data_IF_633808886774
#
_entry.id   IF_633808886774
#
_cell.length_a   1.000
_cell.length_b   1.000
_cell.length_c   1.000
_cell.angle_alpha   90.00
_cell.angle_beta   90.00
_cell.angle_gamma   90.00
#
_symmetry.space_group_name_H-M   'P 1'
#
loop_
_entity.id
_entity.type
_entity.pdbx_description
1 polymer ?
#
# COMPACT_ATOMS: atom_id res chain seq x y z
N UNK A 1 -5.67 -17.69 -13.53
CA UNK A 1 -4.34 -17.29 -12.90
C UNK A 1 -4.39 -16.56 -11.99
N UNK A 2 -3.80 -15.99 -10.69
CA UNK A 2 -3.57 -15.42 -9.78
C UNK A 2 -2.89 -14.32 -10.33
N UNK A 3 -3.37 -12.98 -9.65
CA UNK A 3 -2.78 -12.28 -9.86
C UNK A 3 -2.32 -11.57 -8.69
N UNK A 4 -1.16 -11.27 -8.99
CA UNK A 4 -0.61 -10.38 -7.35
C UNK A 4 -0.89 -9.27 -7.30
N UNK A 5 -1.26 -9.28 -5.69
CA UNK A 5 -1.19 -7.81 -4.82
C UNK A 5 -0.57 -6.68 -5.53
N UNK A 6 -0.86 -5.31 -5.74
CA UNK A 6 -0.42 -4.67 -6.46
C UNK A 6 -0.08 -3.06 -5.96
N UNK A 7 0.44 -2.30 -5.59
CA UNK A 7 0.51 -1.31 -5.17
C UNK A 7 1.94 -0.50 -5.51
N UNK A 8 1.29 1.11 -5.74
CA UNK A 8 2.09 2.02 -6.37
C UNK A 8 2.44 2.87 -5.35
N UNK A 9 3.96 2.90 -4.56
CA UNK A 9 4.17 4.25 -3.96
C UNK A 9 4.64 5.30 -4.51
N UNK A 10 3.70 6.64 -4.29
CA UNK A 10 4.15 7.88 -5.33
C UNK A 10 4.29 8.54 -3.84
N UNK A 11 5.66 9.39 -3.80
CA UNK A 11 7.05 9.56 -2.71
C UNK A 11 6.42 11.24 -3.39
N UNK A 12 6.05 11.62 -4.17
CA UNK A 12 5.96 12.88 -4.69
C UNK A 12 4.64 13.28 -4.27
N UNK A 13 3.48 12.57 -4.12
CA UNK A 13 2.24 13.08 -3.44
C UNK A 13 2.25 12.50 -2.24
N UNK A 14 2.98 12.27 -1.66
CA UNK A 14 2.64 11.16 -0.11
C UNK A 14 1.15 10.46 -0.61
N UNK A 15 1.49 9.18 -1.08
CA UNK A 15 0.13 9.16 -1.13
C UNK A 15 0.57 7.09 -1.56
N UNK A 16 -0.27 6.22 -1.66
CA UNK A 16 -0.08 5.00 -1.86
C UNK A 16 -1.41 4.68 -2.74
N UNK A 17 -1.49 4.45 -4.16
CA UNK A 17 -2.29 3.70 -4.74
C UNK A 17 -2.23 2.39 -4.84
N UNK A 18 -3.75 1.55 -4.33
CA UNK A 18 -3.62 0.12 -4.47
C UNK A 18 -4.94 0.02 -5.46
N UNK A 19 -4.56 -1.00 -6.35
CA UNK A 19 -5.27 -1.62 -7.33
C UNK A 19 -6.56 -1.92 -7.07
N UNK A 20 -7.52 -1.97 -7.59
CA UNK A 20 -8.50 -2.56 -7.48
C UNK A 20 -8.58 -4.12 -6.81
N UNK A 21 -7.95 -4.71 -7.71
CA UNK A 21 -7.87 -6.23 -7.33
C UNK A 21 -7.53 -6.88 -6.20
N UNK A 22 -6.10 -5.98 -5.85
CA UNK A 22 -5.62 -6.22 -3.89
C UNK A 22 -6.86 -5.75 -3.31
N UNK A 23 -7.25 -4.52 -3.28
CA UNK A 23 -8.20 -4.24 -2.27
C UNK A 23 -9.73 -5.65 -2.33
N UNK A 24 -10.00 -6.06 -3.36
CA UNK A 24 -10.80 -7.04 -3.66
C UNK A 24 -10.41 -8.36 -2.96
N UNK A 25 -9.17 -8.54 -3.16
CA UNK A 25 -8.58 -9.91 -2.43
C UNK A 25 -8.78 -10.00 -0.88
N UNK A 26 -8.59 -8.91 -0.39
CA UNK A 26 -8.63 -8.12 1.37
C UNK A 26 -9.70 -8.01 1.56
N UNK A 27 -11.10 -8.33 0.96
CA UNK A 27 -12.33 -8.20 1.17
C UNK A 27 -12.79 -6.60 0.51
N UNK A 28 -12.67 -5.92 -0.04
CA UNK A 28 -12.72 -4.88 -0.45
C UNK A 28 -13.03 -3.46 0.92
N UNK A 29 -12.56 -3.51 1.02
CA UNK A 29 -12.41 -2.50 2.83
C UNK A 29 -12.92 -1.17 2.08
N UNK A 30 -13.36 -0.80 3.21
CA UNK A 30 -12.96 1.06 3.14
C UNK A 30 -12.27 1.73 3.79
N UNK A 31 -11.55 1.04 4.84
CA UNK A 31 -10.93 1.44 5.65
C UNK A 31 -9.51 0.31 5.76
N UNK A 32 -8.29 0.59 5.67
CA UNK A 32 -7.23 -0.24 6.23
C UNK A 32 -6.29 0.25 7.14
N UNK A 33 -5.16 -0.89 7.68
CA UNK A 33 -4.69 -0.79 8.64
C UNK A 33 -3.29 -0.71 7.78
N UNK A 34 -2.42 -0.21 8.21
CA UNK A 34 -0.88 -0.25 7.37
C UNK A 34 0.26 -0.86 8.72
N UNK A 35 0.71 -2.03 8.17
CA UNK A 35 1.60 -2.55 9.04
C UNK A 35 2.81 -2.93 8.66
N UNK A 36 4.13 -1.90 9.46
CA UNK A 36 5.13 -1.65 8.55
C UNK A 36 5.93 -2.63 9.75
N UNK A 37 6.60 -3.43 9.11
CA UNK A 37 7.97 -4.36 9.69
C UNK A 37 9.21 -3.57 9.20
N UNK A 38 9.82 -3.46 10.04
CA UNK A 38 11.22 -2.57 9.82
C UNK A 38 12.23 -3.45 9.95
N UNK A 39 12.39 -4.99 10.56
CA UNK A 39 13.31 -6.08 10.40
C UNK A 39 13.00 -6.75 9.06
N UNK A 40 12.06 -7.01 8.65
CA UNK A 40 11.81 -8.08 7.58
C UNK A 40 11.87 -6.76 5.81
N UNK A 41 11.49 -5.48 6.29
CA UNK A 41 11.41 -4.54 5.20
C UNK A 41 10.50 -5.02 4.38
N UNK A 42 8.97 -5.00 5.24
CA UNK A 42 7.47 -5.22 4.86
C UNK A 42 6.71 -4.53 5.27
N UNK A 43 5.61 -3.92 4.03
CA UNK A 43 4.44 -3.53 4.47
C UNK A 43 3.25 -4.20 4.36
N UNK A 44 2.77 -4.10 5.23
CA UNK A 44 0.87 -4.84 4.98
C UNK A 44 -0.13 -4.41 5.06
N UNK A 45 -1.14 -4.38 4.42
CA UNK A 45 -2.24 -3.63 4.20
C UNK A 45 -3.13 -4.94 4.68
N UNK A 46 -4.11 -4.29 5.70
CA UNK A 46 -5.01 -5.37 6.18
C UNK A 46 -6.09 -4.68 6.06
N UNK A 47 -7.53 -5.33 6.27
CA UNK A 47 -8.60 -4.89 6.39
C UNK A 47 -8.90 -4.46 7.41
N UNK A 48 -9.06 -2.99 7.62
CA UNK A 48 -9.67 -2.18 8.53
C UNK A 48 -11.02 -2.06 9.16
N UNK A 49 -11.37 -1.76 10.48
CA UNK A 49 -12.91 -0.89 10.87
C UNK A 49 -13.13 0.26 10.96
N UNK A 50 -13.96 1.05 10.58
CA UNK A 50 -13.83 2.07 10.42
C UNK A 50 -13.85 2.77 12.51
N UNK A 51 -13.95 1.95 13.24
CA UNK A 51 -13.48 2.41 14.73
C UNK A 51 -12.31 2.23 15.47
N UNK A 52 -11.39 1.18 14.52
CA UNK A 52 -9.72 1.36 14.18
C UNK A 52 -9.27 2.58 14.65
N UNK A 53 -8.76 3.22 15.56
CA UNK A 53 -7.94 4.25 15.48
C UNK A 53 -7.20 4.34 14.64
N UNK A 54 -6.16 3.43 14.00
CA UNK A 54 -5.05 3.48 13.40
C UNK A 54 -5.41 3.19 11.94
N UNK A 55 -6.95 3.14 11.69
CA UNK A 55 -7.68 3.04 10.34
C UNK A 55 -7.56 3.88 9.19
N UNK A 56 -6.99 3.65 8.39
CA UNK A 56 -7.44 4.81 7.40
C UNK A 56 -8.21 4.62 5.97
N UNK A 57 -8.61 5.79 6.42
CA UNK A 57 -9.86 5.44 4.65
C UNK A 57 -9.47 5.65 3.68
N UNK A 58 -9.54 4.76 2.94
CA UNK A 58 -9.49 4.61 1.11
C UNK A 58 -10.52 5.37 0.49
N UNK A 59 -9.86 6.49 -0.32
CA UNK A 59 -10.12 7.40 -1.66
C UNK A 59 -10.99 6.58 -2.86
N UNK A 60 -11.82 5.86 -2.91
CA UNK A 60 -12.27 4.98 -3.71
C UNK A 60 -12.87 6.15 -5.22
N UNK A 61 -11.96 5.86 -6.31
CA UNK A 61 -12.19 6.68 -7.24
C UNK A 61 -13.26 5.55 -8.32
N UNK A 62 -14.33 6.32 -9.42
CA UNK A 62 -14.82 5.89 -9.99
C UNK A 62 -14.44 5.75 -11.36
N UNK A 63 -13.52 6.08 -11.12
CA UNK A 63 -12.88 6.89 -12.92
C UNK A 63 -11.81 6.15 -13.36
N UNK A 64 -11.11 5.21 -12.18
CA UNK A 64 -9.92 4.72 -12.36
C UNK A 64 -9.96 3.21 -11.24
N UNK A 65 -8.92 2.39 -11.93
CA UNK A 65 -8.78 1.25 -10.96
C UNK A 65 -8.10 1.01 -9.97
N UNK A 66 -7.93 2.44 -9.91
CA UNK A 66 -6.30 2.26 -8.82
C UNK A 66 -7.59 3.31 -7.72
N UNK A 67 -7.25 2.37 -5.89
CA UNK A 67 -7.90 3.81 -4.99
C UNK A 67 -6.48 4.00 -4.32
N UNK A 68 -6.92 5.03 -3.39
CA UNK A 68 -5.87 6.47 -3.12
C UNK A 68 -6.02 6.15 -1.62
N UNK A 69 -4.78 6.31 -1.14
CA UNK A 69 -4.62 6.53 0.30
C UNK A 69 -3.48 7.33 0.71
N UNK A 70 -3.70 7.82 1.32
CA UNK A 70 -2.96 9.27 1.56
C UNK A 70 -2.62 9.39 3.41
N UNK A 71 -1.09 8.80 3.44
CA UNK A 71 -0.37 9.08 4.91
C UNK A 71 0.78 10.14 4.95
N UNK A 72 0.86 10.58 5.03
CA UNK A 72 2.42 11.54 5.71
C UNK A 72 3.05 11.43 6.68
N UNK A 73 2.46 10.05 7.71
CA UNK A 73 3.23 9.90 8.11
C UNK A 73 3.60 8.30 7.89
N UNK A 74 3.24 7.75 7.13
CA UNK A 74 3.61 6.69 6.58
C UNK A 74 4.50 6.87 5.30
N UNK A 75 4.70 8.01 4.88
CA UNK A 75 5.81 8.52 3.81
C UNK A 75 7.27 8.75 4.74
N UNK A 76 7.01 9.15 5.71
CA UNK A 76 7.96 9.62 6.19
C UNK A 76 8.84 7.87 6.87
N UNK A 77 7.44 7.76 7.57
CA UNK A 77 8.68 5.99 7.94
C UNK A 77 9.15 5.16 6.46
N UNK A 78 8.47 5.57 5.48
CA UNK A 78 8.85 4.89 4.58
C UNK A 78 10.79 5.50 4.04
N UNK A 79 10.33 6.62 3.85
CA UNK A 79 11.38 7.40 3.41
C UNK A 79 12.82 7.34 4.19
N UNK A 80 12.24 7.26 5.78
CA UNK A 80 13.72 6.28 7.10
C UNK A 80 14.28 5.18 6.63
N UNK A 81 12.74 4.22 6.23
CA UNK A 81 13.54 2.80 5.70
C UNK A 81 13.93 2.56 4.73
N UNK A 82 13.72 3.08 3.56
CA UNK A 82 14.31 2.93 2.11
C UNK A 82 14.76 4.76 1.49
N UNK A 83 16.25 4.75 2.58
CA UNK A 83 16.54 6.02 2.37
C UNK A 83 16.82 6.18 0.52
N UNK A 84 17.29 5.30 -0.11
CA UNK A 84 17.50 5.46 -1.60
C UNK A 84 16.37 6.10 -2.72
N UNK A 85 14.60 5.57 -2.07
CA UNK A 85 14.03 5.98 -2.12
C UNK A 85 14.08 7.85 -2.32
N UNK A 86 13.15 8.15 -3.90
CA UNK A 86 13.53 9.47 -4.24
C UNK A 86 12.27 10.32 -4.20
N UNK A 87 12.22 11.36 -3.66
CA UNK A 87 11.10 12.35 -3.17
C UNK A 87 9.91 12.29 -3.94
N UNK A 88 10.51 12.15 -5.67
CA UNK A 88 9.93 12.26 -6.70
C UNK A 88 9.38 11.62 -7.89
N UNK A 89 10.15 10.18 -7.44
CA UNK A 89 9.80 8.99 -7.91
C UNK A 89 8.49 7.97 -7.12
N UNK A 90 7.90 7.49 -8.37
CA UNK A 90 7.09 6.06 -8.21
C UNK A 90 8.13 4.89 -7.97
N UNK A 91 7.04 3.79 -7.07
CA UNK A 91 7.73 2.68 -6.94
C UNK A 91 6.66 1.62 -6.76
N UNK A 92 7.00 0.67 -7.78
CA UNK A 92 5.47 -0.49 -7.74
C UNK A 92 6.26 -1.66 -6.86
N UNK A 93 4.91 -1.94 -5.87
CA UNK A 93 5.25 -3.03 -5.41
C UNK A 93 4.14 -4.35 -5.67
N UNK A 94 5.02 -5.54 -5.50
CA UNK A 94 4.34 -6.58 -5.85
C UNK A 94 4.15 -7.62 -4.65
N UNK A 95 3.48 -7.80 -4.36
CA UNK A 95 3.20 -8.58 -2.91
C UNK A 95 2.66 -9.46 -3.05
N UNK A 96 1.91 -10.59 -1.69
CA UNK A 96 1.25 -11.74 -1.53
C UNK A 96 0.08 -11.49 -0.56
N UNK A 97 -0.71 -12.38 -0.90
CA UNK A 97 -1.81 -12.06 -0.13
C UNK A 97 -1.80 -13.35 1.18
N UNK A 98 -2.44 -12.83 2.13
CA UNK A 98 -2.44 -13.85 3.38
C UNK A 98 -3.73 -13.66 3.28
N UNK A 99 -4.55 -14.63 3.16
CA UNK A 99 -6.09 -14.75 3.12
C UNK A 99 -6.64 -14.82 4.25
N UNK A 100 -6.17 -15.40 5.21
CA UNK A 100 -6.58 -15.50 6.94
C UNK A 100 -6.54 -14.57 7.53
N UNK A 101 -6.13 -13.90 6.91
CA UNK A 101 -5.94 -12.36 7.89
C UNK A 101 -6.12 -11.03 6.97
N UNK A 102 -6.99 -11.58 5.58
CA UNK A 102 -7.32 -10.44 4.81
C UNK A 102 -6.31 -9.36 4.91
N UNK A 103 -5.26 -9.68 4.38
CA UNK A 103 -3.95 -8.79 4.08
C UNK A 103 -3.40 -9.42 3.36
N UNK A 104 -2.68 -8.33 2.68
CA UNK A 104 -1.53 -7.96 1.57
C UNK A 104 -0.21 -7.81 1.88
N UNK A 105 0.74 -8.84 1.76
CA UNK A 105 1.98 -7.78 2.34
C UNK A 105 3.09 -7.81 1.11
N UNK A 106 4.15 -6.95 1.52
CA UNK A 106 4.77 -6.62 0.21
C UNK A 106 6.36 -5.82 1.08
N UNK A 107 6.90 -6.38 0.05
CA UNK A 107 8.81 -5.92 0.43
C UNK A 107 9.12 -4.94 0.00
N UNK A 108 9.18 -4.42 0.36
CA UNK A 108 10.40 -3.15 -0.48
C UNK A 108 11.07 -2.70 -0.48
N UNK A 109 11.82 -4.43 -0.63
CA UNK A 109 13.08 -4.49 -1.25
C UNK A 109 13.03 -4.94 -2.73
N UNK A 110 11.76 -5.03 -2.61
CA UNK A 110 11.25 -6.01 -4.49
C UNK A 110 10.63 -4.87 -4.99
N UNK A 111 11.38 -3.40 -5.18
CA UNK A 111 10.47 -3.06 -6.41
C UNK A 111 10.55 -2.09 -7.50
N UNK A 112 9.86 -1.73 -8.58
CA UNK A 112 10.27 -1.45 -9.22
C UNK A 112 9.78 0.13 -9.20
N UNK A 113 10.55 1.10 -10.08
CA UNK A 113 10.72 2.52 -10.02
C UNK A 113 9.81 2.48 -11.77
N UNK A 114 8.91 3.23 -11.31
CA UNK A 114 8.02 3.50 -12.31
C UNK A 114 7.62 5.05 -12.87
N UNK A 115 8.32 5.41 -14.07
CA UNK A 115 8.33 6.40 -14.97
C UNK A 115 6.88 6.81 -14.81
N UNK A 116 6.88 8.10 -14.77
CA UNK A 116 5.74 9.46 -14.64
C UNK A 116 5.37 9.92 -15.92
#
# INVERSE_FOLDING_TARGET
>A
MMVRPTILIDMRKHRIRIHKHTLQAIGDPDFVMLIINPIEYTLGIKYGLPDDKLALRIRKSTLRNDYELYSTPLMAALHQLCPEWKERENYRLEGELIATENMAVFSMRDYTVVEH
#
